data_IF_405467904521
#
_entry.id   IF_405467904521
#
_cell.length_a   1.000
_cell.length_b   1.000
_cell.length_c   1.000
_cell.angle_alpha   90.00
_cell.angle_beta   90.00
_cell.angle_gamma   90.00
#
_symmetry.space_group_name_H-M   'P 1'
#
loop_
_entity.id
_entity.type
_entity.pdbx_description
1 polymer ?
#
# COMPACT_ATOMS: atom_id res chain seq x y z
N UNK A 1 4.68 12.62 15.55
CA UNK A 1 5.79 12.45 15.12
C UNK A 1 6.26 11.03 16.11
N UNK A 2 6.58 9.89 14.95
CA UNK A 2 7.16 8.67 15.63
C UNK A 2 8.36 9.09 15.94
N UNK A 3 8.39 8.53 17.07
CA UNK A 3 9.59 8.69 18.19
C UNK A 3 9.94 7.44 19.22
N UNK A 4 10.72 7.19 20.40
CA UNK A 4 10.89 6.40 21.31
C UNK A 4 9.64 5.25 21.57
N UNK A 5 8.38 6.13 21.48
CA UNK A 5 7.26 5.90 22.61
C UNK A 5 6.13 6.12 21.44
N UNK A 6 5.93 6.50 20.46
CA UNK A 6 4.67 6.37 19.36
C UNK A 6 5.04 5.63 18.49
N UNK A 7 4.52 5.04 17.94
CA UNK A 7 4.41 4.00 16.66
C UNK A 7 4.14 4.83 15.35
N UNK A 8 3.92 6.29 15.64
CA UNK A 8 3.40 6.81 14.45
C UNK A 8 1.78 6.26 13.75
N UNK A 9 1.16 5.13 14.33
CA UNK A 9 0.57 4.31 13.96
C UNK A 9 -0.68 3.87 15.08
N UNK A 10 -2.06 4.26 14.96
CA UNK A 10 -3.11 3.68 16.05
C UNK A 10 -4.05 3.01 14.97
N UNK A 11 -3.65 1.30 15.85
CA UNK A 11 -5.19 0.67 15.51
C UNK A 11 -6.71 0.99 16.09
N UNK A 12 -7.55 1.36 15.44
CA UNK A 12 -8.87 2.19 15.50
C UNK A 12 -9.50 0.93 15.08
N UNK A 13 -10.86 0.58 16.34
CA UNK A 13 -11.62 -0.33 15.98
C UNK A 13 -13.54 0.29 15.95
N UNK A 14 -14.25 0.39 14.72
CA UNK A 14 -15.62 0.78 15.43
C UNK A 14 -16.11 -0.29 15.54
N UNK A 15 -16.48 -0.27 16.86
CA UNK A 15 -17.39 -0.94 17.70
C UNK A 15 -17.20 -1.57 18.96
N UNK A 16 -16.21 -1.60 19.36
CA UNK A 16 -16.26 -1.10 20.93
C UNK A 16 -16.88 0.01 21.82
N UNK A 17 -18.30 -0.30 21.54
CA UNK A 17 -19.42 0.95 22.41
C UNK A 17 -19.34 0.37 24.19
N UNK A 18 -18.36 0.77 24.53
CA UNK A 18 -18.40 0.32 25.92
C UNK A 18 -19.56 1.67 26.85
N UNK A 19 -19.46 2.53 25.94
CA UNK A 19 -20.52 3.60 26.24
C UNK A 19 -20.48 4.50 24.81
N UNK A 20 -21.35 5.23 24.60
CA UNK A 20 -21.71 5.81 23.05
C UNK A 20 -20.40 6.58 22.75
N UNK A 21 -19.89 6.36 21.78
CA UNK A 21 -19.21 7.58 20.95
C UNK A 21 -17.20 7.42 21.38
N UNK A 22 -17.44 6.42 22.15
CA UNK A 22 -15.50 6.43 22.31
C UNK A 22 -14.93 5.54 21.01
N UNK A 23 -14.56 6.20 20.66
CA UNK A 23 -13.00 4.92 19.88
C UNK A 23 -12.07 4.67 20.69
N UNK A 24 -11.77 3.15 21.07
CA UNK A 24 -10.59 2.59 21.78
C UNK A 24 -9.15 2.09 21.13
N UNK A 25 -8.04 2.56 21.25
CA UNK A 25 -6.83 2.51 20.60
C UNK A 25 -6.20 1.21 21.60
N UNK A 26 -6.60 0.13 21.19
CA UNK A 26 -6.60 -1.21 21.63
C UNK A 26 -4.98 -1.59 21.93
N UNK A 27 -3.85 -1.38 20.41
CA UNK A 27 -2.78 -2.28 20.67
C UNK A 27 -1.54 -1.28 20.80
N UNK A 28 -0.21 -1.44 21.03
CA UNK A 28 1.00 -0.98 21.36
C UNK A 28 1.40 -1.65 20.01
N UNK A 29 1.51 -0.79 19.14
CA UNK A 29 2.28 -1.39 17.55
C UNK A 29 3.42 -1.22 17.75
N UNK A 30 4.71 -2.12 17.20
CA UNK A 30 6.09 -1.80 17.39
C UNK A 30 6.64 -0.60 17.09
N UNK A 31 7.40 0.25 17.30
CA UNK A 31 7.87 1.65 17.10
C UNK A 31 8.70 1.41 15.59
N UNK A 32 9.16 2.09 14.45
CA UNK A 32 9.99 2.11 13.38
C UNK A 32 11.53 2.07 14.28
N UNK A 33 12.22 1.37 13.54
CA UNK A 33 14.08 0.91 14.07
C UNK A 33 14.31 2.69 14.23
N UNK A 34 15.14 3.41 14.76
CA UNK A 34 15.92 4.36 14.99
C UNK A 34 16.53 5.09 13.35
N UNK A 35 16.87 3.97 12.70
CA UNK A 35 17.35 4.47 11.72
C UNK A 35 16.43 5.04 10.56
N UNK A 36 15.22 4.56 10.36
CA UNK A 36 13.86 5.34 9.78
C UNK A 36 13.56 6.81 9.95
N UNK A 37 13.51 7.41 11.52
CA UNK A 37 13.05 8.17 12.11
C UNK A 37 14.44 9.00 11.84
N UNK A 38 15.61 8.83 11.78
CA UNK A 38 16.46 9.58 11.83
C UNK A 38 16.76 10.02 10.11
N UNK A 39 16.46 8.91 9.65
CA UNK A 39 16.46 9.38 7.70
C UNK A 39 15.36 10.18 7.29
N UNK A 40 13.73 10.53 8.43
CA UNK A 40 13.21 11.06 8.12
C UNK A 40 13.82 12.49 8.29
N UNK A 41 14.24 12.77 9.88
CA UNK A 41 14.93 13.98 9.96
C UNK A 41 15.66 14.70 8.82
N UNK A 42 16.59 13.66 8.22
CA UNK A 42 17.69 14.18 7.39
C UNK A 42 16.62 14.80 6.18
N UNK A 43 15.79 13.84 5.77
CA UNK A 43 14.94 14.03 4.49
C UNK A 43 14.15 15.67 5.12
N UNK A 44 13.59 15.83 6.22
CA UNK A 44 13.10 16.76 6.32
C UNK A 44 14.00 18.33 6.31
N UNK A 45 15.44 17.92 7.32
CA UNK A 45 16.17 19.00 6.46
C UNK A 45 16.72 19.06 5.30
N UNK A 46 16.97 18.53 4.55
CA UNK A 46 16.85 18.76 3.13
C UNK A 46 16.12 19.63 2.38
N UNK A 47 14.42 18.98 2.80
CA UNK A 47 13.18 19.96 2.11
C UNK A 47 13.34 21.28 2.52
N UNK A 48 13.80 21.70 3.89
CA UNK A 48 13.57 22.92 4.33
C UNK A 48 14.98 24.00 3.95
N UNK A 49 15.96 22.97 2.89
CA UNK A 49 16.33 23.86 2.16
C UNK A 49 16.32 24.00 0.87
N UNK A 50 15.31 23.14 0.51
CA UNK A 50 14.92 23.46 -1.17
C UNK A 50 15.26 22.28 -1.48
N UNK A 51 16.07 21.35 -0.84
CA UNK A 51 16.65 20.37 -1.83
C UNK A 51 15.73 19.19 -1.61
N UNK A 52 14.95 18.94 -2.70
CA UNK A 52 13.83 17.93 -2.86
C UNK A 52 14.48 17.23 -4.09
N UNK A 53 14.70 15.93 -3.57
CA UNK A 53 14.67 14.66 -4.50
C UNK A 53 13.80 14.22 -5.50
N UNK A 54 12.37 14.10 -4.55
CA UNK A 54 11.09 13.78 -4.98
C UNK A 54 10.55 14.67 -6.54
N UNK A 55 11.04 15.63 -6.49
CA UNK A 55 10.45 16.89 -7.35
C UNK A 55 10.98 16.14 -8.60
N UNK A 56 12.49 15.52 -8.90
CA UNK A 56 13.23 15.08 -9.79
C UNK A 56 12.06 14.09 -10.27
N UNK A 57 11.80 12.86 -9.79
CA UNK A 57 10.57 12.01 -10.22
C UNK A 57 9.34 12.47 -10.16
N UNK A 58 9.00 13.26 -9.48
CA UNK A 58 7.12 14.11 -9.45
C UNK A 58 7.34 14.84 -11.24
N UNK A 59 8.74 15.23 -11.10
CA UNK A 59 8.23 15.89 -12.46
C UNK A 59 7.34 15.55 -14.03
N UNK A 60 6.41 16.48 -14.54
CA UNK A 60 5.01 16.03 -14.92
C UNK A 60 5.34 15.39 -16.58
N UNK A 61 6.20 15.68 -17.25
CA UNK A 61 6.65 14.87 -18.27
C UNK A 61 6.83 13.50 -17.52
N UNK A 62 7.31 13.11 -16.45
CA UNK A 62 7.72 11.38 -16.27
C UNK A 62 6.66 11.26 -15.84
N UNK A 63 5.55 11.88 -14.69
CA UNK A 63 4.12 11.50 -14.86
C UNK A 63 3.52 11.15 -15.81
N UNK A 64 3.68 12.32 -16.40
CA UNK A 64 2.24 11.72 -18.07
C UNK A 64 2.75 10.71 -18.74
N UNK A 65 4.74 10.66 -18.90
CA UNK A 65 4.87 9.16 -19.47
C UNK A 65 4.30 7.97 -19.02
N UNK A 66 4.23 7.28 -17.68
CA UNK A 66 3.64 6.85 -16.65
C UNK A 66 2.11 6.39 -17.56
N UNK A 67 1.45 7.60 -17.89
CA UNK A 67 0.03 7.54 -18.06
C UNK A 67 -0.51 8.58 -17.37
N UNK A 68 -1.80 9.54 -18.38
CA UNK A 68 -2.38 10.74 -17.78
C UNK A 68 -3.07 10.89 -16.21
N UNK A 69 -3.35 9.69 -15.71
CA UNK A 69 -3.53 9.47 -14.47
C UNK A 69 -2.55 9.98 -13.48
N UNK A 70 -1.40 9.20 -13.57
CA UNK A 70 -0.16 9.91 -12.79
C UNK A 70 0.28 11.13 -12.40
N UNK A 71 -0.43 11.76 -13.59
CA UNK A 71 -0.02 13.39 -13.69
C UNK A 71 -1.11 14.40 -12.41
N UNK A 72 -0.48 15.21 -11.88
CA UNK A 72 -1.02 16.24 -10.99
C UNK A 72 -2.32 16.59 -11.50
N UNK A 73 -3.78 16.13 -10.94
CA UNK A 73 -4.73 16.73 -11.60
C UNK A 73 -4.82 18.20 -11.43
N UNK A 74 -5.99 18.58 -12.06
CA UNK A 74 -6.51 19.79 -11.61
C UNK A 74 -7.15 20.05 -10.26
N UNK A 75 -6.99 20.92 -9.66
CA UNK A 75 -7.64 21.01 -8.31
C UNK A 75 -8.81 21.64 -7.95
N UNK A 76 -9.62 22.75 -8.99
CA UNK A 76 -10.77 23.21 -9.19
C UNK A 76 -11.57 22.08 -9.28
N UNK A 77 -11.96 20.90 -9.77
CA UNK A 77 -12.56 19.39 -9.71
C UNK A 77 -12.28 18.58 -8.71
N UNK A 78 -11.60 18.79 -7.53
CA UNK A 78 -11.48 17.91 -6.78
C UNK A 78 -11.18 18.60 -5.33
N UNK A 79 -12.43 19.94 -5.04
CA UNK A 79 -12.71 20.35 -3.90
C UNK A 79 -13.23 19.42 -2.60
N UNK A 80 -12.85 18.89 -1.01
CA UNK A 80 -13.97 18.80 -0.80
C UNK A 80 -15.10 19.18 -0.23
N UNK A 81 -16.16 18.13 0.16
CA UNK A 81 -17.03 18.90 0.94
C UNK A 81 -17.04 18.91 2.43
N UNK A 82 -17.53 19.88 3.16
CA UNK A 82 -18.07 19.51 4.25
C UNK A 82 -18.14 18.38 5.10
N UNK A 83 -17.70 18.35 6.28
CA UNK A 83 -17.59 17.16 6.90
C UNK A 83 -18.82 16.47 7.09
N UNK A 84 -19.99 16.97 7.40
CA UNK A 84 -21.64 17.25 7.88
C UNK A 84 -22.43 17.33 6.68
N UNK A 85 -21.94 17.10 5.36
CA UNK A 85 -22.43 17.00 4.32
C UNK A 85 -22.24 15.68 3.74
N UNK A 86 -23.45 14.85 3.83
CA UNK A 86 -23.29 13.38 2.71
C UNK A 86 -23.83 13.63 1.63
N UNK A 87 -22.67 12.64 0.94
CA UNK A 87 -23.03 12.02 -0.35
C UNK A 87 -24.67 11.75 -0.70
N UNK A 88 -25.67 12.63 -1.85
CA UNK A 88 -26.62 12.39 -2.07
C UNK A 88 -27.31 11.00 -2.47
N UNK A 89 -25.89 10.24 -3.39
CA UNK A 89 -26.10 9.15 -4.02
C UNK A 89 -24.90 7.86 -3.24
N UNK A 90 -25.12 7.24 -2.42
CA UNK A 90 -24.26 5.94 -2.71
C UNK A 90 -23.55 5.42 -3.33
N UNK A 91 -22.49 5.32 -3.99
CA UNK A 91 -21.47 4.95 -4.58
C UNK A 91 -21.60 5.57 -6.22
N UNK A 92 -21.92 6.61 -6.45
CA UNK A 92 -22.10 7.47 -7.77
C UNK A 92 -21.40 8.87 -7.86
N UNK A 93 -21.20 9.36 -8.60
CA UNK A 93 -20.04 10.72 -8.96
C UNK A 93 -20.69 11.67 -8.14
N UNK A 94 -19.94 12.81 -7.70
CA UNK A 94 -20.39 14.25 -7.20
C UNK A 94 -20.95 15.05 -7.84
N UNK A 95 -21.65 14.53 -9.03
CA UNK A 95 -22.55 15.32 -10.03
C UNK A 95 -23.65 15.68 -9.18
N UNK A 96 -24.34 15.22 -8.60
CA UNK A 96 -25.99 15.20 -7.95
C UNK A 96 -25.85 16.23 -7.13
N UNK A 97 -24.01 16.64 -5.76
CA UNK A 97 -23.83 17.01 -4.86
C UNK A 97 -24.18 18.37 -4.83
N UNK A 98 -24.53 19.02 -3.93
CA UNK A 98 -24.63 20.75 -3.65
C UNK A 98 -23.08 21.49 -3.73
N UNK A 99 -22.74 21.85 -5.07
CA UNK A 99 -21.47 22.38 -4.71
C UNK A 99 -21.09 23.15 -3.71
N UNK A 100 -22.22 24.29 -3.56
CA UNK A 100 -22.26 24.73 -2.49
C UNK A 100 -21.50 24.74 -1.08
N UNK A 101 -21.59 23.47 -1.05
CA UNK A 101 -20.77 22.80 0.40
C UNK A 101 -19.76 22.08 0.15
N UNK A 102 -18.85 22.85 -0.52
CA UNK A 102 -17.85 22.24 -0.81
C UNK A 102 -16.60 23.15 -0.26
N UNK A 103 -15.72 22.62 0.42
CA UNK A 103 -14.80 23.74 1.03
C UNK A 103 -13.74 24.00 0.52
N UNK A 104 -13.40 25.11 0.06
CA UNK A 104 -12.11 26.25 -0.92
C UNK A 104 -11.05 26.03 -0.19
N UNK A 105 -10.13 25.03 -0.93
CA UNK A 105 -8.55 24.92 -0.47
C UNK A 105 -8.07 26.19 -0.41
N UNK A 106 -7.50 26.55 0.24
CA UNK A 106 -6.36 28.03 0.79
C UNK A 106 -5.17 28.16 -0.55
N UNK A 107 -5.17 29.09 -0.69
CA UNK A 107 -4.08 29.43 -2.30
C UNK A 107 -3.04 28.45 -1.77
N UNK A 108 -2.56 27.73 -2.63
CA UNK A 108 -1.30 27.29 -2.89
C UNK A 108 -0.39 27.68 -4.22
N UNK A 109 0.97 28.22 -4.04
CA UNK A 109 1.56 28.79 -4.96
C UNK A 109 2.24 27.56 -5.24
N UNK A 110 1.98 26.39 -5.01
CA UNK A 110 2.51 25.26 -6.34
C UNK A 110 2.05 24.05 -5.76
N UNK A 111 1.54 23.21 -6.87
CA UNK A 111 1.49 21.76 -6.72
C UNK A 111 2.14 20.91 -6.57
N UNK A 112 3.19 21.29 -6.11
CA UNK A 112 3.88 20.21 -5.36
C UNK A 112 3.49 19.33 -4.25
N UNK A 113 3.82 18.32 -3.92
CA UNK A 113 3.29 17.33 -2.78
C UNK A 113 4.30 18.22 -1.68
N UNK A 114 3.08 18.47 -0.87
CA UNK A 114 3.34 18.33 1.21
C UNK A 114 3.52 17.05 1.78
N UNK A 115 4.75 16.96 2.47
CA UNK A 115 4.85 16.44 3.15
C UNK A 115 4.06 16.50 4.62
N UNK A 116 3.17 15.50 5.56
CA UNK A 116 2.90 15.99 6.76
C UNK A 116 3.47 14.42 7.14
N UNK A 117 3.91 15.30 8.38
CA UNK A 117 4.40 13.73 9.35
C UNK A 117 3.82 14.30 10.46
N UNK A 118 2.67 12.57 10.88
CA UNK A 118 2.20 13.03 12.20
C UNK A 118 1.26 11.71 12.31
N UNK A 119 0.35 11.29 13.22
CA UNK A 119 0.24 9.77 13.29
C UNK A 119 -1.22 9.49 12.24
N UNK A 120 -1.20 8.06 11.75
CA UNK A 120 -1.63 7.52 11.17
C UNK A 120 -2.76 6.64 11.51
N UNK A 121 -4.51 6.68 11.45
CA UNK A 121 -5.57 6.05 11.90
C UNK A 121 -5.10 4.25 10.94
N UNK A 122 -5.20 3.35 11.88
CA UNK A 122 -5.32 1.91 10.33
C UNK A 122 -6.37 1.04 11.20
N UNK A 123 -6.92 0.50 10.26
CA UNK A 123 -8.14 0.10 10.89
C UNK A 123 -8.98 -0.91 9.64
N UNK A 124 -9.61 -1.87 10.22
CA UNK A 124 -10.16 -2.95 8.89
C UNK A 124 -11.29 -2.80 8.43
N UNK A 125 -11.86 -0.81 8.53
CA UNK A 125 -13.24 -0.45 8.12
C UNK A 125 -12.34 0.79 6.96
N UNK A 126 -12.81 1.03 5.97
CA UNK A 126 -12.77 2.45 5.15
C UNK A 126 -13.50 2.98 5.71
N UNK A 127 -12.83 4.32 6.48
CA UNK A 127 -13.34 5.62 6.84
C UNK A 127 -14.02 6.06 5.72
N UNK A 128 -15.23 6.32 5.99
CA UNK A 128 -16.15 6.99 4.62
C UNK A 128 -17.70 8.08 5.19
N UNK A 129 -17.33 8.58 6.24
CA UNK A 129 -18.30 9.34 6.87
C UNK A 129 -17.46 10.30 7.28
N UNK A 130 -17.50 11.79 7.17
CA UNK A 130 -17.00 12.86 7.66
C UNK A 130 -17.07 13.46 8.64
N UNK A 131 -18.32 13.12 9.79
CA UNK A 131 -17.90 13.63 11.11
C UNK A 131 -17.56 12.92 12.19
N UNK A 132 -17.78 11.18 11.53
CA UNK A 132 -17.04 10.54 12.17
C UNK A 132 -15.45 10.53 12.21
N UNK A 133 -14.72 10.99 10.63
CA UNK A 133 -13.36 11.02 11.02
C UNK A 133 -12.86 12.49 11.58
N UNK A 134 -13.62 13.75 11.64
CA UNK A 134 -13.37 15.01 12.13
C UNK A 134 -13.74 14.41 13.88
N UNK A 135 -14.25 13.71 14.11
CA UNK A 135 -14.42 13.41 15.53
C UNK A 135 -12.91 12.47 16.02
N UNK A 136 -12.91 11.34 15.07
CA UNK A 136 -10.82 10.77 15.61
C UNK A 136 -10.20 11.51 15.27
N UNK A 137 -10.00 12.92 14.73
CA UNK A 137 -9.14 13.91 14.31
C UNK A 137 -9.18 14.56 15.54
N UNK A 138 -10.39 15.06 16.18
CA UNK A 138 -9.85 15.73 17.47
C UNK A 138 -9.43 14.84 18.70
N UNK A 139 -9.59 13.32 18.90
CA UNK A 139 -9.96 12.72 19.93
C UNK A 139 -8.31 11.97 19.65
N UNK A 140 -7.95 11.98 18.33
CA UNK A 140 -6.61 11.22 18.66
C UNK A 140 -5.52 11.62 17.66
N UNK A 141 -5.89 12.81 17.44
CA UNK A 141 -4.42 13.80 16.89
C UNK A 141 -3.90 13.05 14.85
N UNK A 142 -5.00 12.52 14.53
CA UNK A 142 -4.75 11.93 13.64
C UNK A 142 -4.49 12.78 11.93
N UNK A 143 -4.02 12.11 11.21
CA UNK A 143 -3.83 12.71 9.97
C UNK A 143 -5.01 12.22 8.78
N UNK A 144 -4.68 10.99 8.86
CA UNK A 144 -4.94 9.82 7.68
C UNK A 144 -5.54 9.17 8.20
N UNK A 145 -6.56 8.03 7.44
CA UNK A 145 -6.74 6.59 7.59
C UNK A 145 -6.55 5.61 6.85
N UNK A 146 -5.92 4.59 6.75
CA UNK A 146 -5.69 3.20 6.30
C UNK A 146 -6.00 2.24 6.42
N UNK A 147 -6.05 1.05 5.93
CA UNK A 147 -6.36 -0.12 6.36
C UNK A 147 -5.44 -1.26 7.03
N UNK A 148 -3.74 -1.24 6.00
CA UNK A 148 -2.62 -2.37 6.30
C UNK A 148 -1.74 -2.20 7.04
N UNK A 149 -1.67 -1.52 7.77
CA UNK A 149 -0.57 -0.75 8.69
C UNK A 149 -0.38 -1.72 9.82
N UNK A 150 -1.45 -1.29 10.82
CA UNK A 150 -1.32 -2.27 12.05
C UNK A 150 -1.01 -3.53 11.82
N UNK A 151 -1.52 -4.35 11.04
CA UNK A 151 -1.48 -5.73 10.78
C UNK A 151 0.42 -6.15 10.65
N UNK A 152 0.76 -5.11 9.48
CA UNK A 152 2.06 -5.40 9.32
C UNK A 152 2.83 -4.96 10.81
N UNK A 153 2.68 -3.78 11.31
CA UNK A 153 3.45 -3.54 12.70
C UNK A 153 3.44 -4.41 13.58
N UNK A 154 2.59 -5.38 13.86
CA UNK A 154 2.06 -5.98 14.89
C UNK A 154 3.62 -7.08 14.84
N UNK A 155 4.06 -7.91 13.47
CA UNK A 155 5.58 -8.40 13.20
C UNK A 155 6.38 -8.12 12.84
N UNK A 156 6.49 -6.40 12.28
CA UNK A 156 7.54 -6.25 11.46
C UNK A 156 7.78 -4.81 11.71
N UNK A 157 8.62 -4.15 12.52
CA UNK A 157 8.85 -2.87 12.79
C UNK A 157 9.27 -1.92 11.42
N UNK A 158 8.34 -1.09 11.03
CA UNK A 158 8.72 -0.31 9.97
C UNK A 158 8.09 0.92 10.25
N UNK A 159 8.27 1.75 9.03
CA UNK A 159 7.71 3.41 8.71
C UNK A 159 6.84 3.40 8.28
N UNK A 160 5.68 3.84 7.71
CA UNK A 160 4.74 4.01 6.87
C UNK A 160 4.70 4.93 6.79
N UNK A 161 4.49 4.97 5.50
CA UNK A 161 4.07 6.49 4.15
C UNK A 161 2.94 6.17 3.15
N UNK A 162 2.18 7.34 3.77
CA UNK A 162 0.54 7.28 2.67
C UNK A 162 0.91 8.31 1.80
N UNK A 163 -0.06 7.96 0.73
CA UNK A 163 -0.51 9.15 -0.42
C UNK A 163 -1.68 9.60 0.19
N UNK A 164 -2.63 10.82 -0.01
CA UNK A 164 -3.44 10.72 0.20
C UNK A 164 -4.13 10.67 -1.09
N UNK A 165 -5.30 9.79 -1.59
CA UNK A 165 -5.59 10.12 -2.45
C UNK A 165 -7.94 10.30 -2.53
N UNK A 166 -7.69 10.25 -0.89
CA UNK A 166 -9.43 10.74 -0.36
C UNK A 166 -9.40 11.46 0.69
N UNK A 167 -10.64 11.96 0.88
CA UNK A 167 -11.10 12.76 2.26
C UNK A 167 -11.58 11.74 3.09
N UNK A 168 -11.52 10.46 3.22
CA UNK A 168 -12.13 9.37 4.17
C UNK A 168 -13.47 9.95 4.70
N UNK A 169 -14.49 10.49 3.52
CA UNK A 169 -15.40 10.64 3.57
C UNK A 169 -16.48 10.27 2.23
N UNK A 170 -18.08 10.11 2.37
CA UNK A 170 -18.92 9.55 1.43
C UNK A 170 -18.42 9.75 0.07
N UNK A 171 -17.79 10.71 -0.23
CA UNK A 171 -17.53 11.63 -1.83
C UNK A 171 -16.52 10.70 -2.31
N UNK A 172 -16.43 9.25 -2.89
CA UNK A 172 -15.40 8.88 -3.43
C UNK A 172 -14.81 9.35 -5.16
N UNK A 173 -13.95 9.55 -4.77
CA UNK A 173 -13.33 9.94 -5.99
C UNK A 173 -11.77 9.39 -6.06
N UNK A 174 -11.53 8.94 -7.19
CA UNK A 174 -10.49 7.63 -7.43
C UNK A 174 -9.40 8.38 -8.34
N UNK A 175 -9.93 9.32 -8.64
CA UNK A 175 -9.02 10.12 -9.23
C UNK A 175 -7.44 10.18 -9.25
N UNK A 176 -7.61 10.47 -7.89
CA UNK A 176 -6.05 10.61 -7.36
C UNK A 176 -5.34 9.44 -6.95
N UNK A 177 -5.33 8.20 -7.31
CA UNK A 177 -5.38 6.90 -6.50
C UNK A 177 -3.79 6.86 -7.02
N UNK A 178 -3.72 7.38 -8.22
CA UNK A 178 -2.30 6.76 -9.18
C UNK A 178 -1.24 8.12 -8.92
N UNK A 179 -1.93 9.42 -8.82
CA UNK A 179 -0.98 10.22 -8.57
C UNK A 179 -0.35 10.13 -6.76
N UNK A 180 -1.41 10.27 -6.08
CA UNK A 180 -1.02 9.38 -4.53
C UNK A 180 0.29 8.12 -4.31
N UNK A 181 -0.07 7.49 -5.08
CA UNK A 181 0.90 6.42 -5.12
C UNK A 181 2.29 6.67 -5.70
N UNK A 182 2.22 7.39 -7.08
CA UNK A 182 3.76 8.02 -7.45
C UNK A 182 3.90 8.75 -6.99
N UNK A 183 3.66 10.14 -6.18
CA UNK A 183 3.85 11.15 -4.74
C UNK A 183 4.71 10.08 -3.68
N UNK A 184 4.06 8.28 -2.93
CA UNK A 184 4.21 8.30 -2.16
C UNK A 184 5.54 7.49 -2.60
N UNK A 185 5.68 6.51 -4.02
CA UNK A 185 6.51 6.02 -4.21
C UNK A 185 8.03 7.06 -4.36
N UNK A 186 7.32 8.42 -5.09
CA UNK A 186 8.85 9.20 -4.94
C UNK A 186 9.64 9.71 -3.41
N UNK A 187 8.38 9.76 -2.61
CA UNK A 187 9.06 10.21 -1.09
C UNK A 187 10.07 9.15 -0.44
N UNK A 188 9.01 7.69 -0.57
CA UNK A 188 9.50 6.71 0.03
C UNK A 188 10.88 6.17 -1.02
N UNK A 189 11.29 6.64 -1.94
CA UNK A 189 12.67 6.20 -2.63
C UNK A 189 13.46 7.00 -2.47
N UNK A 190 13.32 8.34 -1.99
CA UNK A 190 14.23 9.78 -1.21
C UNK A 190 14.45 9.82 -0.19
N UNK A 191 13.71 8.84 0.28
CA UNK A 191 13.54 8.12 1.99
C UNK A 191 15.18 7.09 1.58
N UNK A 192 14.54 6.33 0.81
CA UNK A 192 15.55 5.13 1.06
C UNK A 192 16.80 5.00 0.69
N UNK A 193 16.97 6.01 -0.26
CA UNK A 193 18.29 7.43 -0.48
C UNK A 193 18.95 7.44 0.83
N UNK A 194 18.36 8.00 1.50
CA UNK A 194 18.84 8.53 2.94
C UNK A 194 19.74 7.03 3.51
N UNK A 195 18.59 6.02 3.51
CA UNK A 195 19.07 5.06 4.10
C UNK A 195 20.05 4.15 3.80
N UNK A 196 20.34 3.82 2.41
CA UNK A 196 20.73 3.43 2.20
C UNK A 196 22.28 4.38 2.19
N UNK A 197 22.74 5.27 1.96
CA UNK A 197 24.10 6.37 1.93
C UNK A 197 24.50 6.63 3.64
N UNK A 198 23.81 6.28 4.28
CA UNK A 198 24.33 6.27 5.93
C UNK A 198 24.39 4.79 6.50
N UNK A 199 24.60 4.06 5.45
CA UNK A 199 25.98 2.85 5.76
C UNK A 199 24.58 1.90 6.73
N UNK A 200 23.70 2.02 6.95
CA UNK A 200 22.69 1.89 8.17
C UNK A 200 22.10 0.37 8.49
N UNK A 201 22.03 -0.05 6.99
CA UNK A 201 21.58 -1.83 6.54
C UNK A 201 22.39 -2.43 5.99
N UNK A 202 22.75 -3.76 6.12
CA UNK A 202 23.26 -5.08 5.00
C UNK A 202 22.24 -4.88 3.69
N UNK A 203 21.35 -4.10 3.95
CA UNK A 203 20.18 -4.69 2.90
C UNK A 203 20.42 -3.99 1.77
N UNK A 204 20.37 -4.77 0.98
CA UNK A 204 20.93 -4.20 -0.50
C UNK A 204 20.22 -3.65 -1.41
N UNK A 205 18.73 -4.11 -1.45
CA UNK A 205 17.55 -3.59 -2.24
C UNK A 205 16.54 -3.86 -1.49
N UNK A 206 15.30 -2.84 -1.82
CA UNK A 206 14.26 -2.92 -1.42
C UNK A 206 13.47 -2.84 -3.21
N UNK A 207 12.78 -3.16 -3.02
CA UNK A 207 11.49 -2.94 -4.56
C UNK A 207 10.50 -3.26 -4.53
N UNK A 208 9.51 -2.21 -4.51
CA UNK A 208 8.13 -2.50 -4.56
C UNK A 208 7.84 -2.28 -6.10
N UNK A 209 7.02 -3.44 -6.10
CA UNK A 209 7.02 -3.35 -7.90
C UNK A 209 4.78 -3.49 -8.16
N UNK A 210 4.33 -2.24 -8.37
CA UNK A 210 3.23 -2.34 -8.77
C UNK A 210 2.44 -2.16 -9.94
N UNK A 211 1.66 -3.12 -10.81
CA UNK A 211 1.64 -2.90 -12.21
C UNK A 211 0.09 -2.64 -12.14
N UNK A 212 -0.67 -1.65 -12.83
CA UNK A 212 -1.44 -1.34 -13.26
C UNK A 212 -2.30 -1.69 -14.86
N UNK A 213 -3.25 -2.33 -14.50
CA UNK A 213 -4.02 -2.48 -15.71
C UNK A 213 -4.02 -4.07 -16.37
N UNK A 214 -3.70 -5.02 -15.69
CA UNK A 214 -3.74 -6.28 -16.17
C UNK A 214 -3.10 -7.07 -15.34
N UNK A 215 -3.76 -8.46 -15.56
CA UNK A 215 -3.47 -9.76 -14.43
C UNK A 215 -2.16 -9.40 -14.71
N UNK A 216 -1.21 -9.31 -13.45
CA UNK A 216 0.24 -9.68 -12.91
C UNK A 216 1.03 -10.68 -13.86
N UNK A 217 1.30 -11.09 -14.55
CA UNK A 217 2.01 -11.93 -15.30
C UNK A 217 3.79 -12.02 -14.19
N UNK A 218 3.85 -13.75 -13.76
CA UNK A 218 5.46 -13.54 -13.44
C UNK A 218 6.49 -13.18 -14.20
N UNK A 219 6.18 -13.17 -15.72
CA UNK A 219 7.43 -12.70 -16.42
C UNK A 219 7.77 -11.14 -15.67
N UNK A 220 6.51 -10.11 -15.53
CA UNK A 220 6.96 -8.76 -15.87
C UNK A 220 7.43 -8.26 -14.06
N UNK A 221 6.60 -9.11 -13.38
CA UNK A 221 7.66 -9.45 -11.87
C UNK A 221 9.12 -9.34 -11.81
N UNK A 222 9.66 -10.43 -12.58
CA UNK A 222 10.71 -10.93 -12.63
C UNK A 222 11.67 -10.02 -13.33
N UNK A 223 11.19 -9.77 -14.80
CA UNK A 223 11.24 -8.46 -15.12
C UNK A 223 11.75 -6.86 -14.61
N UNK A 224 11.13 -6.85 -13.51
CA UNK A 224 11.46 -5.58 -12.36
C UNK A 224 12.38 -5.96 -11.65
N UNK A 225 12.21 -7.15 -11.31
CA UNK A 225 13.61 -7.50 -10.46
C UNK A 225 15.15 -7.34 -10.86
N UNK A 226 15.26 -7.70 -12.12
CA UNK A 226 16.20 -7.75 -12.72
C UNK A 226 16.57 -6.05 -13.12
N UNK A 227 15.58 -5.43 -13.62
CA UNK A 227 15.71 -3.58 -14.38
C UNK A 227 16.64 -2.88 -12.32
N UNK A 228 16.15 -3.55 -11.61
CA UNK A 228 16.54 -3.06 -10.72
C UNK A 228 17.38 -3.52 -9.80
N UNK A 229 17.79 -4.62 -9.58
CA UNK A 229 19.10 -5.20 -9.73
C UNK A 229 20.66 -4.73 -10.42
N UNK A 230 20.44 -4.78 -11.88
CA UNK A 230 21.05 -4.01 -12.68
C UNK A 230 21.38 -2.99 -12.47
N UNK A 231 19.96 -1.78 -12.23
CA UNK A 231 20.15 -0.34 -12.16
C UNK A 231 20.61 -0.25 -10.74
N UNK A 232 20.83 -0.51 -9.29
CA UNK A 232 21.80 -0.81 -8.29
C UNK A 232 23.01 -1.08 -8.69
N UNK A 233 23.72 -2.22 -9.73
CA UNK A 233 24.86 -2.68 -10.25
C UNK A 233 25.66 -1.23 -10.19
N UNK A 234 25.24 -0.49 -11.36
CA UNK A 234 25.17 0.56 -12.20
C UNK A 234 25.78 1.71 -11.46
N UNK A 235 24.37 1.85 -10.45
CA UNK A 235 24.67 3.09 -9.00
C UNK A 235 25.90 2.94 -8.33
N UNK A 236 26.09 1.67 -8.22
CA UNK A 236 27.23 0.95 -7.23
C UNK A 236 28.20 0.69 -7.83
N UNK A 237 28.51 1.39 -9.40
CA UNK A 237 30.21 0.90 -10.47
C UNK A 237 30.21 -0.76 -10.01
N UNK A 238 29.08 -2.11 -9.56
CA UNK A 238 30.05 -3.04 -9.32
C UNK A 238 29.53 -3.42 -10.58
N UNK A 239 30.76 -4.60 -10.66
CA UNK A 239 30.80 -4.98 -12.02
C UNK A 239 29.35 -6.23 -12.07
N UNK A 240 28.62 -6.50 -13.30
CA UNK A 240 27.34 -7.61 -13.48
C UNK A 240 28.48 -7.94 -14.76
N UNK A 241 28.31 -9.60 -14.27
CA UNK A 241 28.75 -11.00 -14.93
C UNK A 241 28.60 -10.95 -16.30
N UNK A 242 29.71 -10.87 -17.04
CA UNK A 242 29.62 -10.87 -18.49
C UNK A 242 28.61 -11.72 -19.51
N UNK A 243 28.37 -13.01 -18.70
CA UNK A 243 27.48 -13.87 -19.42
C UNK A 243 26.26 -13.30 -18.94
N UNK A 244 25.21 -12.91 -17.87
CA UNK A 244 23.95 -12.28 -17.90
C UNK A 244 24.18 -10.78 -19.07
N UNK A 245 25.19 -10.06 -19.03
CA UNK A 245 25.22 -9.10 -19.79
C UNK A 245 24.46 -9.41 -20.85
N UNK A 246 25.19 -10.33 -21.56
CA UNK A 246 24.88 -11.07 -22.88
C UNK A 246 23.62 -11.73 -23.16
N UNK A 247 23.10 -12.27 -22.04
CA UNK A 247 21.65 -12.60 -21.77
C UNK A 247 20.90 -11.21 -21.98
N UNK A 248 20.57 -10.35 -21.13
CA UNK A 248 20.31 -8.71 -21.02
C UNK A 248 20.02 -8.64 -22.85
N UNK A 249 21.59 -8.13 -23.73
CA UNK A 249 21.20 -7.98 -24.37
C UNK A 249 20.76 -8.76 -25.77
N UNK A 250 20.79 -10.06 -25.73
CA UNK A 250 19.85 -10.73 -25.95
C UNK A 250 18.00 -10.90 -25.99
N UNK A 251 17.77 -10.56 -25.05
CA UNK A 251 15.91 -10.66 -25.06
C UNK A 251 15.77 -9.53 -24.52
N UNK A 252 16.64 -8.14 -24.58
CA UNK A 252 16.15 -6.68 -24.53
C UNK A 252 16.74 -5.70 -25.31
N UNK A 253 17.89 -5.87 -25.94
CA UNK A 253 18.66 -5.68 -27.24
C UNK A 253 17.53 -5.31 -28.30
N UNK A 254 18.28 -4.19 -29.24
CA UNK A 254 17.67 -4.46 -30.77
C UNK A 254 16.93 -5.15 -31.71
N UNK A 255 17.46 -6.26 -31.69
CA UNK A 255 17.24 -8.01 -32.49
C UNK A 255 16.36 -8.87 -31.53
N UNK A 256 15.94 -8.05 -30.10
CA UNK A 256 15.70 -9.23 -29.32
C UNK A 256 14.23 -9.79 -29.82
N UNK A 257 14.32 -11.18 -28.86
CA UNK A 257 13.10 -12.10 -29.19
C UNK A 257 12.68 -12.06 -27.27
N UNK A 258 11.28 -11.54 -27.09
CA UNK A 258 10.87 -11.30 -26.10
C UNK A 258 11.09 -12.68 -25.30
N UNK A 259 12.12 -12.54 -24.44
CA UNK A 259 11.68 -14.48 -23.44
C UNK A 259 10.36 -14.95 -22.62
N UNK A 260 10.55 -15.87 -22.49
CA UNK A 260 9.63 -16.95 -21.63
C UNK A 260 10.21 -16.54 -20.45
N UNK A 261 9.14 -16.39 -19.15
CA UNK A 261 9.50 -16.70 -18.30
C UNK A 261 10.47 -17.45 -17.08
N UNK A 262 10.91 -18.56 -17.98
CA UNK A 262 11.69 -20.07 -17.27
C UNK A 262 13.33 -19.26 -17.53
N UNK A 263 13.31 -18.55 -18.74
CA UNK A 263 14.69 -18.35 -19.55
C UNK A 263 15.06 -16.99 -18.34
N UNK A 264 14.15 -16.35 -18.24
CA UNK A 264 14.70 -14.71 -17.40
C UNK A 264 14.99 -15.44 -15.92
N UNK A 265 14.14 -16.13 -15.35
CA UNK A 265 14.72 -16.81 -14.15
C UNK A 265 15.96 -17.88 -13.87
N UNK A 266 16.17 -18.64 -15.35
CA UNK A 266 17.14 -19.38 -15.42
C UNK A 266 18.80 -18.52 -15.78
N UNK A 267 18.51 -18.16 -17.11
CA UNK A 267 19.34 -16.68 -17.27
C UNK A 267 20.16 -15.61 -16.85
N UNK A 268 19.48 -15.13 -16.04
CA UNK A 268 19.23 -13.96 -15.66
C UNK A 268 19.18 -13.27 -14.39
N UNK A 269 17.75 -14.24 -13.78
CA UNK A 269 17.25 -13.66 -12.21
C UNK A 269 18.30 -14.60 -11.23
N UNK A 270 18.25 -15.67 -11.52
CA UNK A 270 18.59 -16.74 -10.37
C UNK A 270 20.21 -16.31 -10.33
N UNK A 271 21.11 -16.09 -11.55
CA UNK A 271 22.29 -15.99 -11.60
C UNK A 271 22.81 -14.74 -10.76
N UNK A 272 21.92 -13.19 -11.21
CA UNK A 272 22.08 -12.27 -10.52
C UNK A 272 21.44 -12.17 -8.98
N UNK A 273 20.53 -13.31 -8.63
CA UNK A 273 20.07 -13.52 -7.13
C UNK A 273 21.43 -13.66 -5.48
N UNK A 274 22.02 -14.31 -6.54
CA UNK A 274 22.97 -15.22 -5.56
C UNK A 274 24.55 -14.10 -5.62
N UNK A 275 24.30 -12.90 -6.35
CA UNK A 275 25.22 -11.86 -6.02
C UNK A 275 24.59 -11.42 -5.13
N UNK A 276 23.16 -11.06 -4.79
CA UNK A 276 22.91 -10.29 -3.72
C UNK A 276 22.51 -10.85 -2.58
N UNK A 277 23.26 -11.74 -2.36
CA UNK A 277 23.04 -12.74 -1.17
C UNK A 277 21.93 -11.92 0.37
N UNK A 278 22.13 -11.03 0.64
CA UNK A 278 21.31 -10.11 1.12
C UNK A 278 20.46 -9.30 1.38
N UNK A 279 19.67 -9.60 -0.07
CA UNK A 279 18.79 -8.91 -0.88
C UNK A 279 16.99 -9.16 -0.09
N UNK A 280 16.22 -8.51 0.02
CA UNK A 280 14.93 -8.78 0.41
C UNK A 280 13.90 -8.03 -0.68
N UNK A 281 13.14 -10.07 -1.20
CA UNK A 281 12.74 -9.81 -2.34
C UNK A 281 11.19 -9.24 -1.84
N UNK A 282 10.50 -8.18 -2.08
CA UNK A 282 9.39 -7.53 -2.05
C UNK A 282 8.16 -7.96 -2.68
N UNK A 283 6.90 -8.67 -2.95
CA UNK A 283 6.19 -8.89 -3.87
C UNK A 283 4.85 -8.67 -2.90
N UNK A 284 4.36 -7.41 -3.63
CA UNK A 284 2.63 -6.75 -3.46
C UNK A 284 1.59 -7.28 -4.02
N UNK A 285 0.44 -7.76 -3.31
CA UNK A 285 -0.40 -8.17 -3.68
C UNK A 285 -0.32 -9.22 -5.32
N UNK A 286 0.20 -10.19 -4.32
CA UNK A 286 0.54 -11.57 -5.80
C UNK A 286 -0.84 -12.23 -6.01
N UNK A 287 -1.88 -12.17 -5.16
CA UNK A 287 -3.11 -12.39 -5.43
C UNK A 287 -4.22 -11.74 -6.40
N UNK A 288 -3.24 -10.74 -7.33
CA UNK A 288 -4.12 -10.41 -8.26
C UNK A 288 -3.43 -11.04 -9.56
N UNK A 289 -2.18 -12.05 -9.47
CA UNK A 289 -1.95 -12.71 -10.72
C UNK A 289 -2.75 -13.99 -10.77
N UNK A 290 -3.34 -14.32 -12.03
CA UNK A 290 -3.75 -15.65 -12.37
C UNK A 290 -3.09 -17.11 -11.49
N UNK A 291 -3.73 -18.17 -11.01
CA UNK A 291 -3.50 -19.07 -10.29
C UNK A 291 -2.26 -19.58 -10.68
N UNK A 292 -1.88 -19.63 -11.86
CA UNK A 292 -0.59 -20.41 -12.89
C UNK A 292 0.46 -19.67 -12.54
N UNK A 293 0.35 -18.40 -12.55
CA UNK A 293 1.53 -17.28 -12.25
C UNK A 293 2.13 -17.01 -10.94
N UNK A 294 0.85 -17.63 -10.05
CA UNK A 294 0.79 -17.06 -8.38
C UNK A 294 1.98 -18.79 -8.12
N UNK A 295 1.47 -20.22 -9.02
CA UNK A 295 2.67 -21.12 -8.48
C UNK A 295 3.83 -20.68 -9.26
N UNK A 296 3.96 -19.98 -10.58
CA UNK A 296 5.42 -19.83 -11.42
C UNK A 296 6.45 -19.21 -10.40
N UNK A 297 5.53 -18.25 -9.59
CA UNK A 297 6.15 -16.93 -8.63
C UNK A 297 6.74 -17.86 -7.40
N UNK A 298 5.99 -18.73 -7.02
CA UNK A 298 6.22 -19.17 -5.53
C UNK A 298 7.10 -20.51 -6.13
N UNK A 299 7.35 -20.78 -7.45
CA UNK A 299 8.46 -22.25 -7.61
C UNK A 299 9.79 -21.22 -7.60
N UNK A 300 9.75 -19.89 -7.94
CA UNK A 300 11.02 -19.35 -8.02
C UNK A 300 10.86 -18.50 -6.73
N UNK A 301 10.86 -18.50 -5.93
CA UNK A 301 11.07 -18.28 -4.25
C UNK A 301 11.31 -19.18 -3.83
N UNK A 302 11.22 -20.31 -4.10
CA UNK A 302 10.93 -21.81 -3.25
C UNK A 302 12.37 -21.76 -3.62
N UNK A 303 12.83 -21.49 -4.85
CA UNK A 303 14.66 -21.52 -5.24
C UNK A 303 15.69 -21.11 -4.62
N UNK A 304 14.78 -19.35 -4.67
CA UNK A 304 15.53 -18.80 -3.77
C UNK A 304 16.07 -18.48 -2.43
N UNK A 305 14.73 -19.17 -2.01
CA UNK A 305 14.75 -19.34 -0.55
C UNK A 305 15.82 -20.38 0.17
N UNK A 306 15.94 -21.50 -0.85
CA UNK A 306 16.89 -22.56 -0.71
C UNK A 306 18.16 -22.03 -0.52
N UNK A 307 18.46 -21.84 -2.06
CA UNK A 307 19.93 -21.00 -2.31
C UNK A 307 21.00 -20.25 -1.50
N UNK A 308 20.56 -19.46 -0.34
CA UNK A 308 21.06 -18.16 -0.01
C UNK A 308 20.24 -17.82 1.18
N UNK A 309 20.73 -16.52 1.85
CA UNK A 309 20.02 -16.05 3.09
C UNK A 309 19.15 -14.58 2.63
N UNK A 310 18.66 -15.72 1.57
CA UNK A 310 17.62 -14.06 1.26
C UNK A 310 16.22 -14.28 1.94
N UNK A 311 15.72 -13.03 1.94
CA UNK A 311 14.53 -12.32 2.75
C UNK A 311 13.36 -12.19 1.43
N UNK A 312 12.59 -13.14 1.78
CA UNK A 312 11.15 -13.27 0.64
C UNK A 312 10.07 -12.64 1.58
N UNK A 313 9.27 -11.20 0.85
CA UNK A 313 7.73 -10.99 2.23
C UNK A 313 6.69 -10.63 0.58
N UNK A 314 5.78 -11.64 1.22
CA UNK A 314 4.75 -11.77 -0.26
C UNK A 314 3.23 -11.22 0.91
N UNK A 315 2.94 -10.67 -0.13
CA UNK A 315 1.47 -10.21 0.79
C UNK A 315 0.59 -10.60 -0.47
N UNK A 316 -0.94 -10.63 -0.38
CA UNK A 316 -2.22 -10.89 -0.55
C UNK A 316 -3.34 -11.12 0.26
N UNK A 317 -4.59 -10.77 -0.42
CA UNK A 317 -5.63 -10.62 0.47
C UNK A 317 -6.20 -12.12 0.74
N UNK A 318 -6.01 -12.88 -0.44
CA UNK A 318 -6.38 -14.35 0.36
C UNK A 318 -5.51 -15.01 1.18
N UNK A 319 -5.47 -16.19 1.52
CA UNK A 319 -4.31 -16.93 2.23
C UNK A 319 -4.11 -17.33 0.76
N UNK A 320 -2.98 -17.00 0.31
CA UNK A 320 -2.36 -17.80 -0.90
C UNK A 320 -1.76 -18.94 -0.06
N UNK A 321 -1.76 -20.10 -0.80
CA UNK A 321 -1.17 -21.44 -0.48
C UNK A 321 0.36 -21.71 -0.82
N UNK A 322 0.85 -20.34 -0.80
CA UNK A 322 2.26 -20.37 -0.93
C UNK A 322 3.16 -21.03 0.06
N UNK A 323 2.46 -20.97 1.63
CA UNK A 323 3.39 -21.33 2.30
C UNK A 323 3.46 -22.95 2.31
N UNK A 324 2.39 -23.59 1.95
CA UNK A 324 2.18 -25.04 1.52
C UNK A 324 3.85 -25.65 0.76
N UNK A 325 3.84 -24.33 -0.48
CA UNK A 325 5.42 -24.24 -1.03
C UNK A 325 6.28 -24.02 -0.90
N UNK A 326 6.36 -23.06 -0.05
CA UNK A 326 7.94 -22.86 0.98
C UNK A 326 8.20 -22.99 2.76
N UNK A 327 9.16 -24.25 2.41
CA UNK A 327 9.04 -24.75 3.45
C UNK A 327 10.08 -23.44 4.56
N UNK A 328 9.63 -23.56 5.47
CA UNK A 328 10.02 -22.59 6.80
C UNK A 328 9.38 -21.03 6.84
N UNK A 329 8.52 -21.10 5.74
CA UNK A 329 7.74 -19.88 5.53
C UNK A 329 6.85 -19.35 6.72
N UNK A 330 7.19 -18.28 7.37
CA UNK A 330 6.19 -17.34 8.55
C UNK A 330 5.10 -17.01 7.55
N UNK A 331 3.96 -17.16 8.22
CA UNK A 331 2.19 -16.28 7.75
C UNK A 331 2.42 -15.68 8.99
N UNK A 332 1.86 -14.04 8.52
CA UNK A 332 1.39 -13.18 9.28
C UNK A 332 0.00 -13.46 8.89
N UNK A 333 -1.12 -14.58 8.94
CA UNK A 333 -2.39 -14.32 8.59
C UNK A 333 -3.06 -12.45 9.19
N UNK A 334 -3.22 -11.65 9.04
CA UNK A 334 -4.28 -10.40 9.14
C UNK A 334 -5.33 -10.92 9.46
N UNK A 335 -6.05 -11.87 10.55
CA UNK A 335 -7.14 -13.09 10.50
C UNK A 335 -8.04 -11.81 11.64
N UNK A 336 -9.31 -12.31 11.75
CA UNK A 336 -10.07 -11.73 12.14
C UNK A 336 -9.94 -12.22 13.76
N UNK A 337 -9.58 -13.31 14.49
CA UNK A 337 -9.83 -14.19 15.59
C UNK A 337 -10.53 -13.36 16.07
N UNK A 338 -9.77 -12.39 16.60
CA UNK A 338 -10.31 -10.35 17.60
C UNK A 338 -11.76 -9.76 16.82
N UNK A 339 -11.87 -10.15 15.75
CA UNK A 339 -12.81 -8.95 14.82
C UNK A 339 -14.12 -9.73 14.50
N UNK A 340 -14.16 -11.33 15.00
CA UNK A 340 -15.34 -11.73 14.23
C UNK A 340 -16.80 -11.67 15.30
N UNK A 341 -16.66 -10.61 16.57
CA UNK A 341 -17.57 -9.92 16.80
C UNK A 341 -17.68 -8.66 16.00
N UNK A 342 -16.51 -8.11 15.24
CA UNK A 342 -16.91 -6.63 14.54
C UNK A 342 -17.22 -7.04 13.23
N UNK A 343 -17.01 -8.01 12.61
CA UNK A 343 -18.06 -8.60 11.37
C UNK A 343 -19.37 -8.73 10.99
N UNK A 344 -19.59 -9.32 12.56
CA UNK A 344 -20.97 -9.56 12.79
C UNK A 344 -21.48 -8.16 12.58
N UNK A 345 -21.13 -7.32 13.84
CA UNK A 345 -21.72 -5.96 13.70
C UNK A 345 -21.46 -5.36 12.39
N UNK A 346 -20.70 -4.95 11.87
CA UNK A 346 -20.43 -4.67 10.60
C UNK A 346 -21.82 -5.38 9.53
N UNK A 347 -22.13 -7.01 9.16
CA UNK A 347 -23.01 -7.38 8.61
C UNK A 347 -24.08 -6.57 9.05
N UNK A 348 -24.67 -6.91 10.17
CA UNK A 348 -25.94 -6.05 10.96
C UNK A 348 -26.05 -5.25 10.62
N UNK A 349 -24.67 -3.83 10.90
CA UNK A 349 -24.92 -2.37 10.99
C UNK A 349 -25.13 -2.28 9.16
N UNK A 350 -24.57 -2.80 8.06
CA UNK A 350 -24.50 -2.47 7.05
C UNK A 350 -25.38 -3.23 6.30
N UNK A 351 -26.73 -3.93 6.40
CA UNK A 351 -27.47 -4.22 6.41
C UNK A 351 -28.65 -3.79 7.06
N UNK A 352 -28.52 -3.21 8.07
CA UNK A 352 -29.50 -2.10 9.12
C UNK A 352 -30.20 -0.55 8.14
N UNK A 353 -28.40 0.06 7.76
CA UNK A 353 -28.06 0.97 6.79
C UNK A 353 -28.48 0.40 5.07
N UNK A 354 -28.78 -0.56 4.83
CA UNK A 354 -29.18 -0.83 3.68
C UNK A 354 -30.83 -1.04 3.45
N UNK A 355 -31.52 -1.21 4.39
CA UNK A 355 -32.51 -1.32 4.88
C UNK A 355 -33.40 0.21 4.82
N UNK A 356 -32.84 1.09 6.12
CA UNK A 356 -32.72 2.48 5.80
C UNK A 356 -33.05 3.21 3.92
N UNK A 357 -31.83 2.95 3.54
CA UNK A 357 -31.53 3.79 2.20
C UNK A 357 -33.03 2.80 1.36
N UNK A 358 -32.74 1.75 1.17
CA UNK A 358 -34.18 1.17 0.55
C UNK A 358 -34.44 -0.54 1.07
N UNK A 359 -35.57 -0.14 1.53
CA UNK A 359 -36.47 -1.54 1.82
C UNK A 359 -36.32 -2.77 0.77
N UNK A 360 -35.03 -3.43 1.72
CA UNK A 360 -34.76 -4.76 0.62
C UNK A 360 -35.87 -6.03 0.61
N UNK A 361 -36.34 -6.29 1.60
CA UNK A 361 -37.62 -6.98 2.50
C UNK A 361 -38.18 -6.65 3.48
N UNK A 362 -39.75 -6.68 3.50
CA UNK A 362 -40.28 -6.37 4.85
C UNK A 362 -40.45 -7.55 5.64
N UNK A 363 -40.25 -8.91 5.52
CA UNK A 363 -39.63 -9.97 6.06
C UNK A 363 -38.88 -10.24 7.26
N UNK A 364 -38.83 -9.86 8.22
CA UNK A 364 -37.55 -10.31 9.20
C UNK A 364 -36.86 -12.05 9.16
N UNK A 365 -37.74 -12.87 8.67
CA UNK A 365 -37.23 -14.00 8.23
C UNK A 365 -35.95 -14.33 7.32
N UNK A 366 -36.20 -13.30 6.25
CA UNK A 366 -35.63 -13.50 5.06
C UNK A 366 -33.84 -12.36 5.70
N UNK A 367 -34.45 -11.32 6.16
CA UNK A 367 -33.51 -10.51 6.62
C UNK A 367 -32.63 -10.97 7.60
N UNK A 368 -32.80 -11.77 8.45
CA UNK A 368 -32.42 -12.86 9.73
C UNK A 368 -31.30 -13.95 8.79
N UNK A 369 -31.94 -14.93 7.61
CA UNK A 369 -31.17 -15.91 6.80
C UNK A 369 -30.06 -15.25 5.88
N UNK A 370 -30.49 -13.61 5.87
CA UNK A 370 -29.23 -13.20 5.03
C UNK A 370 -28.39 -12.86 5.78
N UNK A 371 -28.49 -12.53 7.11
CA UNK A 371 -27.70 -11.77 7.94
C UNK A 371 -26.52 -12.76 8.53
N UNK A 372 -27.66 -14.34 8.53
CA UNK A 372 -26.92 -15.43 8.98
C UNK A 372 -25.99 -16.15 7.94
N UNK A 373 -26.41 -16.25 6.29
CA UNK A 373 -25.90 -16.92 5.60
C UNK A 373 -24.40 -15.51 5.14
N UNK A 374 -24.37 -14.69 5.46
CA UNK A 374 -22.99 -13.85 5.64
C UNK A 374 -22.07 -14.25 6.31
N UNK A 375 -22.64 -14.12 7.85
CA UNK A 375 -22.03 -14.54 8.87
C UNK A 375 -21.11 -15.93 8.58
N UNK A 376 -21.94 -17.20 8.08
CA UNK A 376 -21.47 -18.29 7.81
C UNK A 376 -20.40 -18.54 6.62
N UNK A 377 -20.32 -17.20 5.81
CA UNK A 377 -19.35 -17.22 4.86
C UNK A 377 -18.34 -16.59 5.43
N UNK A 378 -18.57 -15.22 5.99
CA UNK A 378 -17.78 -14.72 6.48
C UNK A 378 -16.58 -15.62 8.12
N UNK A 379 -17.43 -16.57 8.47
CA UNK A 379 -16.57 -17.04 9.68
C UNK A 379 -15.63 -18.26 8.63
N UNK A 380 -15.66 -18.74 7.89
CA UNK A 380 -15.27 -19.54 6.22
C UNK A 380 -13.98 -18.75 6.19
N UNK A 381 -13.81 -17.24 5.77
CA UNK A 381 -12.91 -16.65 5.30
C UNK A 381 -11.67 -16.84 6.36
#
# INVERSE_FOLDING_TARGET
MPGKSSPGVIQYYFGRTVTVGRFVCDSILNAPPQILPSAVSTVRARHNIGNRQMDTILSQDKCTSLGPRYAHQDVENNLPFLSDYDHVRVDETCIHCDKSMQVLHPFRESIKPIIHYGTIASGYQIMRHGQTRESCREALDILCFEMEAAGLMHGFPCLVIRGICDYADSHKDKSWQEYAAISTAASAKELLGIVVAHGLGDTQVSGIFWSSESCLQARDLFESYVKQMISYLEITKSQCAPQIKRRIKQYYGPKAQRPVVDDILDDIFFPLSESFSSATYVVDDLDECEPVEIHKVSRAFRKVSQAGIHRVFISGREILSVSNSVKDSVELPISSSDSLSDIRRFIDWRIDEKMAERPLTEKTEILEEVKRCLNEKADRM
#
